data_IF_579555950968
#
_entry.id   IF_579555950968
#
_cell.length_a   1.000
_cell.length_b   1.000
_cell.length_c   1.000
_cell.angle_alpha   90.00
_cell.angle_beta   90.00
_cell.angle_gamma   90.00
#
_symmetry.space_group_name_H-M   'P 1'
#
loop_
_entity.id
_entity.type
_entity.pdbx_description
1 polymer ?
#
# COMPACT_ATOMS: atom_id res chain seq x y z
N UNK A 1 -7.99 16.50 21.59
CA UNK A 1 -6.46 17.22 21.59
C UNK A 1 -7.13 18.53 21.55
N UNK A 2 -6.22 19.77 21.77
CA UNK A 2 -6.27 21.07 21.94
C UNK A 2 -5.24 21.56 21.13
N UNK A 3 -5.48 22.75 20.48
CA UNK A 3 -4.22 23.17 19.61
C UNK A 3 -4.52 24.80 19.53
N UNK A 4 -3.40 25.40 19.41
CA UNK A 4 -3.42 27.17 19.76
C UNK A 4 -2.46 27.13 19.14
N UNK A 5 -2.31 28.38 18.70
CA UNK A 5 -0.94 29.28 17.84
C UNK A 5 -0.31 30.46 18.95
N UNK A 6 -1.20 30.30 20.02
CA UNK A 6 -0.34 31.00 21.30
C UNK A 6 -0.81 30.73 22.82
N UNK A 7 0.21 30.76 23.47
CA UNK A 7 0.02 30.45 24.62
C UNK A 7 -1.05 30.48 25.75
N UNK A 8 -1.52 31.91 25.64
CA UNK A 8 -2.52 32.57 26.06
C UNK A 8 -3.63 31.48 25.78
N UNK A 9 -4.40 31.49 24.45
CA UNK A 9 -5.45 30.60 24.05
C UNK A 9 -5.30 29.10 24.34
N UNK A 10 -4.03 28.52 24.40
CA UNK A 10 -3.72 27.10 25.14
C UNK A 10 -4.28 27.22 26.65
N UNK A 11 -3.63 28.17 27.11
CA UNK A 11 -4.28 27.84 28.08
C UNK A 11 -5.73 28.02 28.90
N UNK A 12 -6.29 29.40 28.41
CA UNK A 12 -8.10 29.22 28.34
C UNK A 12 -8.52 28.00 27.56
N UNK A 13 -8.41 27.52 26.87
CA UNK A 13 -8.99 26.02 26.33
C UNK A 13 -8.67 24.81 27.53
N UNK A 14 -7.64 25.27 28.26
CA UNK A 14 -6.96 23.97 29.22
C UNK A 14 -8.16 24.44 30.26
N UNK A 15 -8.25 25.69 30.61
CA UNK A 15 -9.31 26.65 31.82
C UNK A 15 -10.78 26.04 31.60
N UNK A 16 -11.29 26.31 30.38
CA UNK A 16 -12.51 25.87 29.59
C UNK A 16 -12.69 24.19 30.09
N UNK A 17 -11.67 23.52 29.95
CA UNK A 17 -12.08 21.56 29.69
C UNK A 17 -11.91 21.64 31.19
N UNK A 18 -10.85 22.29 32.08
CA UNK A 18 -11.13 21.76 33.67
C UNK A 18 -12.37 22.47 34.41
N UNK A 19 -12.75 23.08 33.73
CA UNK A 19 -14.41 23.93 34.43
C UNK A 19 -15.54 22.78 34.02
N UNK A 20 -15.41 22.48 32.75
CA UNK A 20 -16.11 21.19 31.85
C UNK A 20 -16.02 20.30 32.50
N UNK A 21 -15.04 19.79 33.58
CA UNK A 21 -14.60 18.53 33.82
C UNK A 21 -15.73 18.69 35.37
N UNK A 22 -14.71 19.58 35.99
CA UNK A 22 -15.93 20.32 36.97
C UNK A 22 -17.28 20.12 37.13
N UNK A 23 -17.30 20.84 36.18
CA UNK A 23 -19.19 21.17 35.96
C UNK A 23 -19.70 19.25 35.82
N UNK A 24 -19.24 18.64 35.44
CA UNK A 24 -19.74 16.94 35.12
C UNK A 24 -19.18 16.11 36.02
N UNK A 25 -18.91 16.56 37.48
CA UNK A 25 -17.83 15.77 37.92
C UNK A 25 -16.87 15.01 37.69
N UNK A 26 -16.18 15.24 36.87
CA UNK A 26 -14.83 14.37 36.36
C UNK A 26 -13.74 15.32 36.48
N UNK A 27 -12.47 14.60 37.00
CA UNK A 27 -11.09 14.85 37.49
C UNK A 27 -10.10 14.63 36.27
N UNK A 28 -9.81 15.68 35.67
CA UNK A 28 -8.89 15.30 34.60
C UNK A 28 -7.59 14.71 34.76
N UNK A 29 -6.76 14.05 34.71
CA UNK A 29 -5.38 13.34 34.71
C UNK A 29 -4.27 14.04 34.56
N UNK A 30 -3.84 14.65 35.26
CA UNK A 30 -2.85 15.53 34.49
C UNK A 30 -1.19 14.79 34.15
N UNK A 31 -0.66 13.62 34.76
CA UNK A 31 0.33 12.33 34.27
C UNK A 31 -0.04 12.31 33.10
N UNK A 32 -1.18 11.79 32.87
CA UNK A 32 -2.09 12.08 31.07
C UNK A 32 -1.72 12.59 30.05
N UNK A 33 -1.85 13.60 30.92
CA UNK A 33 -1.82 14.89 29.56
C UNK A 33 -0.75 15.58 29.77
N UNK A 34 -0.19 15.80 28.50
CA UNK A 34 1.24 16.67 27.71
C UNK A 34 0.54 17.58 26.42
N UNK A 35 1.72 18.33 26.61
CA UNK A 35 1.91 19.46 25.65
C UNK A 35 3.21 19.47 24.61
N UNK A 36 2.69 19.53 23.45
CA UNK A 36 3.67 20.14 22.19
C UNK A 36 3.84 21.03 21.81
N UNK A 37 4.76 21.21 21.65
CA UNK A 37 5.39 23.02 20.82
C UNK A 37 5.65 22.35 19.18
N UNK A 38 4.53 22.88 18.19
CA UNK A 38 5.21 22.50 16.46
C UNK A 38 5.82 24.10 15.88
N UNK A 39 6.58 23.87 15.80
CA UNK A 39 7.49 24.96 14.62
C UNK A 39 8.68 25.42 15.78
N UNK A 40 9.12 26.92 15.65
CA UNK A 40 10.16 27.41 16.53
C UNK A 40 10.11 27.47 17.92
N UNK A 41 10.78 26.11 18.90
CA UNK A 41 10.46 26.57 19.90
C UNK A 41 11.25 28.19 21.20
N UNK A 42 10.38 28.02 21.73
CA UNK A 42 10.40 29.72 22.69
C UNK A 42 11.94 28.99 24.02
N UNK A 43 12.40 29.67 24.10
CA UNK A 43 13.29 29.76 25.17
C UNK A 43 13.24 30.81 26.31
N UNK A 44 12.35 30.94 27.72
CA UNK A 44 12.24 29.28 27.92
C UNK A 44 10.55 29.54 27.15
N UNK A 45 10.42 27.64 27.40
CA UNK A 45 9.02 26.97 27.17
C UNK A 45 8.13 27.78 27.94
N UNK A 46 6.90 28.24 27.75
CA UNK A 46 5.88 28.41 28.37
C UNK A 46 5.35 27.71 29.44
N UNK A 47 4.69 27.88 30.33
CA UNK A 47 4.12 27.24 31.59
C UNK A 47 2.92 26.93 31.31
N UNK A 48 1.90 25.65 30.84
CA UNK A 48 0.48 25.71 31.09
C UNK A 48 0.45 24.66 31.95
N UNK A 49 -0.48 25.23 32.77
CA UNK A 49 -1.53 24.58 33.65
C UNK A 49 -2.83 23.72 33.71
N UNK A 50 -3.01 22.22 34.55
CA UNK A 50 -4.14 21.40 34.70
C UNK A 50 -3.95 21.20 36.15
N UNK A 51 -4.92 21.76 36.99
CA UNK A 51 -5.42 21.51 38.00
C UNK A 51 -4.27 22.19 38.80
N UNK A 52 -3.93 23.61 38.37
CA UNK A 52 -2.85 24.24 39.11
C UNK A 52 -1.23 23.47 39.17
N UNK A 53 -1.21 22.56 38.20
CA UNK A 53 0.26 21.80 37.85
C UNK A 53 0.72 21.80 36.36
N UNK A 54 1.75 22.06 36.39
CA UNK A 54 2.41 22.28 35.18
C UNK A 54 2.34 21.24 34.22
N UNK A 55 2.00 21.17 33.16
CA UNK A 55 1.92 20.18 32.09
C UNK A 55 3.78 19.71 31.51
N UNK A 56 3.80 18.28 31.38
CA UNK A 56 5.05 17.98 30.83
C UNK A 56 5.02 18.33 29.06
N UNK A 57 6.36 19.03 28.89
CA UNK A 57 6.27 19.16 27.26
C UNK A 57 6.96 17.99 26.61
N UNK A 58 6.96 17.29 25.78
CA UNK A 58 7.00 15.81 25.11
C UNK A 58 7.04 16.35 23.62
N UNK A 59 8.32 15.47 23.43
CA UNK A 59 8.51 15.62 21.94
C UNK A 59 7.40 15.06 20.51
N UNK A 60 6.67 14.19 21.19
CA UNK A 60 5.72 13.15 21.07
C UNK A 60 5.23 12.72 21.79
N UNK A 61 3.39 12.09 21.23
CA UNK A 61 2.37 11.71 22.11
C UNK A 61 1.66 11.13 21.27
N UNK A 62 0.95 9.79 21.64
CA UNK A 62 -0.30 9.06 20.96
C UNK A 62 -1.47 9.38 21.17
N UNK A 63 -2.33 9.87 20.27
CA UNK A 63 -3.58 9.96 20.15
C UNK A 63 -4.77 9.40 19.34
N UNK A 64 -5.40 8.61 19.84
CA UNK A 64 -6.48 7.57 19.29
C UNK A 64 -5.62 6.51 18.70
N UNK A 65 -4.47 6.27 19.41
CA UNK A 65 -3.55 5.17 18.52
C UNK A 65 -2.60 5.70 17.13
N UNK A 66 -2.61 6.94 17.25
CA UNK A 66 -1.54 7.59 16.11
C UNK A 66 -0.64 8.38 16.65
N UNK A 67 0.59 8.02 16.52
CA UNK A 67 1.62 9.15 17.13
C UNK A 67 1.93 10.21 16.66
N UNK A 68 2.00 11.36 17.16
CA UNK A 68 2.19 12.78 16.66
C UNK A 68 4.00 12.98 17.07
N UNK A 69 4.65 13.76 16.52
CA UNK A 69 6.10 13.95 16.82
C UNK A 69 5.79 15.87 16.14
N UNK A 70 6.44 16.18 17.11
CA UNK A 70 6.91 18.11 16.91
C UNK A 70 8.38 17.94 16.22
N UNK A 71 9.49 16.79 16.73
CA UNK A 71 10.59 16.92 15.99
C UNK A 71 10.89 16.84 14.82
N UNK A 72 10.09 16.20 13.82
CA UNK A 72 10.04 15.54 12.73
C UNK A 72 9.32 16.72 11.29
N UNK A 73 9.53 17.03 10.03
CA UNK A 73 8.49 17.61 9.14
C UNK A 73 7.81 16.88 8.92
N UNK A 74 7.59 15.16 8.54
CA UNK A 74 6.43 14.79 9.14
C UNK A 74 5.86 14.24 10.52
N UNK A 75 4.72 15.30 11.15
CA UNK A 75 4.57 14.84 12.16
C UNK A 75 3.94 13.39 12.94
N UNK A 76 3.80 12.35 11.19
CA UNK A 76 3.73 10.91 11.28
C UNK A 76 4.63 10.55 11.62
N UNK A 77 5.51 10.42 11.36
CA UNK A 77 6.95 10.08 11.32
C UNK A 77 6.86 8.64 12.00
N UNK A 78 7.28 8.79 13.20
CA UNK A 78 6.91 7.89 14.21
C UNK A 78 5.90 7.15 14.21
N UNK A 79 4.78 7.56 13.63
CA UNK A 79 3.54 6.46 13.51
C UNK A 79 4.24 5.45 12.46
N UNK A 80 4.01 5.72 11.25
CA UNK A 80 4.84 5.17 10.51
C UNK A 80 5.88 3.74 10.83
N UNK A 81 6.78 4.35 11.52
CA UNK A 81 8.09 3.52 12.58
C UNK A 81 7.06 2.21 13.01
N UNK A 82 6.36 3.30 14.06
CA UNK A 82 5.72 2.21 14.64
C UNK A 82 4.77 1.11 14.16
N UNK A 83 3.98 1.45 12.96
CA UNK A 83 2.54 0.71 12.61
C UNK A 83 3.81 -0.69 11.59
N UNK A 84 5.01 0.12 10.78
CA UNK A 84 5.69 -0.91 10.48
C UNK A 84 6.26 -1.83 11.11
N UNK A 85 6.81 -1.70 12.17
CA UNK A 85 7.48 -2.78 13.75
C UNK A 85 6.14 -3.53 13.57
N UNK A 86 4.77 -3.30 13.73
CA UNK A 86 3.85 -4.04 14.38
C UNK A 86 3.58 -5.11 13.16
N UNK A 87 3.28 -4.71 11.98
CA UNK A 87 3.20 -4.94 10.98
C UNK A 87 3.97 -6.73 10.62
N UNK A 88 5.59 -5.87 10.39
CA UNK A 88 6.28 -6.55 10.31
C UNK A 88 6.82 -7.74 11.11
N UNK A 89 6.29 -7.61 12.86
CA UNK A 89 6.40 -8.65 13.91
C UNK A 89 4.92 -9.40 13.50
N UNK A 90 3.97 -9.32 13.39
CA UNK A 90 2.61 -10.01 12.67
C UNK A 90 3.00 -10.96 11.46
N UNK A 91 3.17 -10.13 10.58
CA UNK A 91 3.71 -10.73 9.42
C UNK A 91 4.21 -11.99 9.33
N UNK A 92 5.70 -12.03 10.10
CA UNK A 92 6.61 -13.06 10.55
C UNK A 92 5.77 -13.86 11.45
N UNK A 93 5.06 -13.17 12.60
CA UNK A 93 4.45 -14.39 13.50
C UNK A 93 3.58 -15.31 12.54
N UNK A 94 2.97 -14.84 11.33
CA UNK A 94 1.89 -15.49 10.78
C UNK A 94 2.06 -16.05 9.45
N UNK A 95 3.21 -16.30 9.20
CA UNK A 95 4.29 -17.04 8.36
C UNK A 95 5.10 -17.80 8.98
N UNK A 96 5.69 -17.83 9.90
CA UNK A 96 6.11 -18.67 11.05
C UNK A 96 5.25 -20.32 11.58
N UNK A 97 3.73 -20.12 11.80
CA UNK A 97 3.16 -20.67 11.65
C UNK A 97 3.54 -22.37 10.92
N UNK A 98 3.52 -21.81 9.42
CA UNK A 98 4.08 -23.03 8.62
C UNK A 98 5.44 -24.06 9.57
N UNK A 99 6.22 -23.60 9.97
CA UNK A 99 7.22 -24.33 10.62
C UNK A 99 6.66 -25.61 11.82
N UNK A 100 5.34 -25.15 11.72
CA UNK A 100 4.23 -26.28 13.13
C UNK A 100 3.51 -26.97 12.47
N UNK A 101 2.42 -26.42 11.66
CA UNK A 101 2.05 -26.77 10.78
C UNK A 101 2.06 -27.30 9.65
N UNK A 102 2.91 -27.44 8.82
CA UNK A 102 4.00 -27.45 7.22
C UNK A 102 3.58 -26.20 6.42
N UNK A 103 3.60 -26.26 5.42
CA UNK A 103 2.82 -25.46 4.10
C UNK A 103 1.55 -24.82 4.41
N UNK A 104 1.69 -23.32 4.59
CA UNK A 104 0.54 -22.43 4.65
C UNK A 104 -0.15 -22.53 3.18
N UNK A 105 -1.11 -23.09 2.93
CA UNK A 105 -1.79 -22.78 1.11
C UNK A 105 -1.76 -20.96 1.27
N UNK A 106 -2.08 -20.44 0.24
CA UNK A 106 -1.53 -19.20 -0.54
C UNK A 106 -2.95 -18.38 0.15
N UNK A 107 -4.24 -18.85 -0.13
CA UNK A 107 -6.03 -18.43 0.19
C UNK A 107 -5.88 -18.70 1.78
N UNK A 108 -5.64 -18.96 2.75
CA UNK A 108 -5.07 -18.93 4.23
C UNK A 108 -4.28 -17.93 4.60
N UNK A 109 -2.79 -18.11 4.00
CA UNK A 109 -2.52 -16.55 4.40
C UNK A 109 -2.55 -15.35 3.42
N UNK A 110 -3.25 -15.41 2.86
CA UNK A 110 -4.21 -13.93 2.50
C UNK A 110 -4.89 -13.73 3.22
N UNK A 111 -5.80 -14.57 3.98
CA UNK A 111 -6.90 -14.36 4.85
C UNK A 111 -6.03 -13.91 6.22
N UNK A 112 -5.27 -14.63 6.69
CA UNK A 112 -4.14 -14.07 7.36
C UNK A 112 -3.90 -12.44 8.00
N UNK A 113 -2.92 -12.37 6.19
CA UNK A 113 -2.78 -10.98 5.67
C UNK A 113 -3.80 -9.88 5.93
N UNK A 114 -5.06 -10.06 5.35
CA UNK A 114 -6.21 -9.85 6.04
C UNK A 114 -6.75 -9.18 6.95
N UNK A 115 -6.31 -9.70 7.58
CA UNK A 115 -7.10 -10.26 8.90
C UNK A 115 -5.88 -9.46 10.10
N UNK A 116 -4.96 -9.74 10.28
CA UNK A 116 -3.21 -9.78 10.96
C UNK A 116 -2.34 -8.30 10.36
N UNK A 117 -1.65 -8.70 8.91
CA UNK A 117 -1.23 -7.51 8.84
C UNK A 117 -1.73 -6.20 8.34
N UNK A 118 -2.52 -6.04 7.13
CA UNK A 118 -2.91 -5.11 6.56
C UNK A 118 -4.17 -3.96 7.57
N UNK A 119 -4.50 -4.65 9.05
CA UNK A 119 -4.83 -3.58 9.61
C UNK A 119 -4.17 -2.59 10.12
N UNK A 120 -2.60 -3.31 10.49
CA UNK A 120 -1.54 -2.53 10.78
C UNK A 120 -0.81 -1.53 9.52
N UNK A 121 -0.90 -2.20 8.67
CA UNK A 121 -0.23 -1.20 7.29
C UNK A 121 -1.61 -0.28 6.59
N UNK A 122 -2.87 -0.50 7.26
CA UNK A 122 -3.79 0.91 7.15
C UNK A 122 -4.32 1.35 7.92
N UNK A 123 -3.49 1.69 9.28
CA UNK A 123 -4.06 2.00 10.69
C UNK A 123 -3.54 3.70 10.52
N UNK A 124 -5.16 4.37 10.55
CA UNK A 124 -4.99 5.87 10.18
C UNK A 124 -4.52 6.83 8.94
N UNK A 125 -4.13 5.84 7.94
CA UNK A 125 -4.19 6.31 6.51
C UNK A 125 -5.27 7.54 5.76
N UNK A 126 -6.43 7.41 6.62
CA UNK A 126 -7.51 8.57 6.04
C UNK A 126 -7.04 9.83 7.11
N UNK A 127 -6.43 9.81 8.23
CA UNK A 127 -5.89 11.25 8.62
C UNK A 127 -4.24 11.15 7.94
N UNK A 128 -3.56 9.90 8.35
CA UNK A 128 -1.93 10.64 7.81
C UNK A 128 -2.21 10.03 6.25
N UNK A 129 -1.91 11.15 5.23
CA UNK A 129 -2.10 10.65 4.10
C UNK A 129 -0.17 10.65 3.39
N UNK A 130 -0.11 9.93 2.09
CA UNK A 130 1.04 9.17 2.35
C UNK A 130 2.13 10.11 1.40
N UNK A 131 1.97 11.66 1.78
CA UNK A 131 3.08 12.55 0.86
C UNK A 131 4.60 12.56 0.66
N UNK A 132 4.81 11.67 1.55
CA UNK A 132 6.32 11.65 1.67
C UNK A 132 7.09 10.00 1.20
N UNK A 133 7.28 9.67 0.01
CA UNK A 133 7.40 8.39 -0.39
C UNK A 133 8.55 7.78 0.57
N UNK A 134 9.66 8.11 0.89
CA UNK A 134 10.23 7.54 1.88
C UNK A 134 9.89 7.11 3.28
N UNK A 135 8.21 7.50 3.61
CA UNK A 135 7.78 7.46 4.81
C UNK A 135 6.80 5.62 4.49
N UNK A 136 6.35 5.70 3.36
CA UNK A 136 5.24 4.81 3.47
C UNK A 136 6.50 3.45 2.39
N UNK A 137 7.62 3.82 2.00
CA UNK A 137 8.08 2.90 1.44
C UNK A 137 8.78 1.15 2.20
N UNK A 138 9.06 1.96 3.97
CA UNK A 138 9.07 1.02 5.01
C UNK A 138 8.09 -0.31 5.00
N UNK A 139 6.65 0.16 4.78
CA UNK A 139 5.37 -0.27 4.72
C UNK A 139 5.14 -1.26 3.49
N UNK A 140 5.40 -0.20 2.46
CA UNK A 140 4.98 -1.57 1.28
C UNK A 140 6.35 -2.29 1.25
N UNK A 141 7.45 -2.52 2.20
CA UNK A 141 8.54 -3.64 1.92
C UNK A 141 7.84 -4.83 2.97
N UNK A 142 6.80 -4.47 4.11
CA UNK A 142 6.34 -5.52 4.85
C UNK A 142 5.14 -6.23 3.94
N UNK A 143 4.61 -5.36 3.21
CA UNK A 143 3.63 -6.24 2.20
C UNK A 143 4.41 -6.74 1.13
N UNK A 144 5.39 -6.21 0.66
CA UNK A 144 5.91 -7.07 -0.62
C UNK A 144 6.81 -8.45 -0.40
N UNK A 145 6.92 -8.56 1.37
CA UNK A 145 8.27 -9.06 1.53
C UNK A 145 6.59 -10.28 1.89
N UNK A 146 5.76 -9.78 2.36
CA UNK A 146 4.63 -11.30 3.06
C UNK A 146 4.00 -11.86 1.82
N UNK A 147 3.40 -11.18 -0.03
CA UNK A 147 3.39 -11.73 -0.58
C UNK A 147 4.38 -12.35 -1.56
N UNK A 148 5.58 -12.59 -1.63
CA UNK A 148 6.78 -12.72 -2.00
C UNK A 148 6.63 -14.21 -1.06
N UNK A 149 6.74 -13.84 0.40
CA UNK A 149 6.81 -15.54 0.65
C UNK A 149 5.22 -16.28 0.70
N UNK A 150 4.46 -15.60 0.55
CA UNK A 150 3.37 -16.52 0.29
C UNK A 150 3.28 -17.38 -0.98
N UNK A 151 3.82 -16.54 -1.73
CA UNK A 151 4.02 -17.28 -3.57
C UNK A 151 5.13 -17.70 -3.69
N UNK A 152 6.29 -18.16 -2.51
CA UNK A 152 7.67 -18.70 -2.83
C UNK A 152 8.30 -18.16 -3.47
N UNK A 153 8.72 -16.46 -4.19
CA UNK A 153 9.49 -15.90 -4.89
C UNK A 153 9.89 -15.38 -3.70
N UNK A 154 11.47 -14.87 -4.99
CA UNK A 154 12.56 -14.37 -4.38
C UNK A 154 12.24 -12.94 -4.50
N UNK A 155 13.53 -12.33 -3.72
CA UNK A 155 13.42 -10.70 -3.63
C UNK A 155 13.72 -9.94 -4.94
N UNK A 156 13.91 -10.54 -5.30
CA UNK A 156 14.18 -9.99 -7.08
C UNK A 156 13.42 -10.03 -7.77
N UNK A 157 11.97 -10.91 -7.13
CA UNK A 157 11.00 -11.13 -8.44
C UNK A 157 10.51 -9.89 -8.77
N UNK A 158 9.39 -9.51 -10.08
CA UNK A 158 9.00 -8.36 -10.19
C UNK A 158 7.66 -8.16 -9.38
N UNK A 159 6.89 -6.94 -9.08
CA UNK A 159 6.10 -6.42 -8.45
C UNK A 159 5.05 -6.71 -8.52
N UNK A 160 4.48 -6.61 -9.94
CA UNK A 160 3.38 -6.75 -10.55
C UNK A 160 2.65 -8.25 -10.36
N UNK A 161 3.62 -8.74 -10.42
CA UNK A 161 2.61 -10.11 -10.63
C UNK A 161 1.95 -10.53 -9.43
N UNK A 162 2.88 -9.81 -7.92
CA UNK A 162 2.47 -10.66 -6.25
C UNK A 162 1.08 -10.24 -6.61
N UNK A 163 0.52 -8.78 -6.73
CA UNK A 163 -0.67 -8.30 -6.86
C UNK A 163 -1.79 -8.89 -7.69
N UNK A 164 -1.38 -9.14 -9.16
CA UNK A 164 -2.08 -9.48 -10.04
C UNK A 164 -2.49 -11.31 -9.44
N UNK A 165 -1.42 -11.84 -9.07
CA UNK A 165 -1.87 -13.26 -8.68
C UNK A 165 -2.15 -13.38 -7.11
N UNK A 166 -2.56 -12.43 -6.40
CA UNK A 166 -3.26 -12.40 -5.00
C UNK A 166 -4.03 -11.93 -5.15
N UNK A 167 -4.56 -11.16 -5.88
CA UNK A 167 -5.78 -9.98 -5.45
C UNK A 167 -5.46 -8.66 -4.72
N UNK A 168 -4.64 -8.46 -3.96
CA UNK A 168 -4.42 -7.65 -3.02
C UNK A 168 -4.15 -6.38 -3.64
N UNK A 169 -4.22 -4.97 -3.34
CA UNK A 169 -4.03 -4.19 -4.00
C UNK A 169 -2.72 -3.74 -3.20
N UNK A 170 -2.00 -2.85 -3.80
CA UNK A 170 -0.97 -1.95 -3.87
C UNK A 170 -1.20 -0.71 -2.61
N UNK A 171 -0.22 -1.46 -1.28
CA UNK A 171 -0.74 -0.41 0.15
C UNK A 171 -1.05 1.13 -0.50
N UNK A 172 -0.37 2.17 -1.41
CA UNK A 172 -0.54 2.92 -1.51
C UNK A 172 -2.26 3.31 -1.86
N UNK A 173 -2.42 2.09 -2.90
CA UNK A 173 -3.83 2.70 -3.72
C UNK A 173 -4.60 2.15 -1.97
N UNK A 174 -4.50 1.04 -1.97
CA UNK A 174 -5.58 0.52 -0.86
C UNK A 174 -5.41 2.13 0.43
N UNK A 175 -4.06 2.54 1.06
CA UNK A 175 -4.25 3.44 1.95
C UNK A 175 -5.49 5.28 1.39
N UNK A 176 -5.18 5.00 -0.14
CA UNK A 176 -6.01 5.89 -0.82
C UNK A 176 -7.23 5.66 -1.12
N UNK A 177 -7.82 4.77 -1.26
CA UNK A 177 -9.44 4.53 -1.20
C UNK A 177 -10.18 4.42 0.25
N UNK A 178 -9.06 3.96 0.86
CA UNK A 178 -9.40 4.52 2.50
C UNK A 178 -9.65 5.81 2.57
N UNK A 179 -8.70 6.68 2.38
CA UNK A 179 -9.09 7.98 2.38
C UNK A 179 -9.91 8.75 1.87
N UNK A 180 -10.16 8.22 0.23
CA UNK A 180 -11.58 8.92 -0.23
C UNK A 180 -12.65 8.32 0.36
N UNK A 181 -12.70 7.03 1.17
CA UNK A 181 -13.87 6.96 0.92
C UNK A 181 -14.21 7.47 2.96
N UNK A 182 -13.08 8.16 3.37
CA UNK A 182 -13.59 8.75 4.43
C UNK A 182 -13.80 9.52 4.21
N UNK A 183 -13.71 10.88 3.15
CA UNK A 183 -13.52 11.96 3.17
C UNK A 183 -15.12 11.98 2.19
N UNK A 184 -15.85 10.75 1.74
CA UNK A 184 -17.01 11.04 1.17
C UNK A 184 -18.19 10.71 2.41
N UNK A 185 -17.52 9.96 3.04
CA UNK A 185 -18.17 9.91 4.82
C UNK A 185 -18.43 11.03 5.19
N UNK A 186 -17.36 12.17 5.63
CA UNK A 186 -17.26 13.70 5.70
C UNK A 186 -18.35 13.95 5.00
N UNK A 187 -18.37 13.98 3.75
CA UNK A 187 -19.36 15.02 3.16
C UNK A 187 -20.70 14.77 3.38
N UNK A 188 -21.21 13.21 3.59
CA UNK A 188 -22.44 12.70 3.51
C UNK A 188 -23.17 12.30 5.14
N UNK A 189 -22.82 11.36 5.60
CA UNK A 189 -23.03 11.34 6.99
C UNK A 189 -22.10 11.23 8.32
N UNK A 190 -20.94 12.21 7.95
CA UNK A 190 -20.28 12.95 8.85
C UNK A 190 -20.97 13.70 9.69
N UNK A 191 -20.21 14.20 10.78
CA UNK A 191 -20.85 15.31 11.96
C UNK A 191 -20.82 16.22 11.51
N UNK A 192 -21.32 17.49 12.09
CA UNK A 192 -20.57 18.83 11.27
C UNK A 192 -19.05 19.23 11.47
N UNK A 193 -19.16 18.56 12.40
CA UNK A 193 -17.48 19.02 13.19
C UNK A 193 -16.73 18.48 12.18
N UNK A 194 -16.84 17.35 11.72
CA UNK A 194 -15.86 16.85 10.70
C UNK A 194 -15.79 17.41 9.44
N UNK A 195 -17.25 18.20 8.93
CA UNK A 195 -17.18 18.75 7.80
C UNK A 195 -16.92 20.15 8.21
N UNK A 196 -17.27 20.91 9.10
CA UNK A 196 -16.38 21.97 9.01
C UNK A 196 -14.78 22.04 9.50
N UNK A 197 -14.28 21.03 9.94
CA UNK A 197 -12.56 20.96 9.94
C UNK A 197 -12.29 20.34 8.16
N UNK A 198 -12.48 19.43 7.47
CA UNK A 198 -13.01 19.55 5.98
C UNK A 198 -12.67 21.22 5.03
N UNK A 199 -14.19 21.69 5.56
CA UNK A 199 -13.64 23.60 4.88
C UNK A 199 -12.81 23.82 5.36
N UNK A 200 -12.27 24.07 7.06
CA UNK A 200 -10.85 24.33 7.21
C UNK A 200 -9.85 23.98 6.08
N UNK A 201 -9.31 22.94 6.19
CA UNK A 201 -8.41 22.11 5.29
C UNK A 201 -8.51 22.84 3.68
N UNK A 202 -9.72 22.90 3.46
CA UNK A 202 -10.15 23.26 2.05
C UNK A 202 -9.72 24.87 1.57
N UNK A 203 -10.31 25.37 3.01
CA UNK A 203 -9.82 27.19 2.77
C UNK A 203 -8.17 26.97 3.37
N UNK A 204 -7.41 26.31 3.67
CA UNK A 204 -6.00 26.74 4.37
C UNK A 204 -5.09 26.06 3.01
N UNK A 205 -6.07 25.60 1.95
CA UNK A 205 -4.96 24.75 0.25
C UNK A 205 -5.20 25.78 -0.65
N UNK A 206 -6.72 26.54 -0.74
CA UNK A 206 -6.63 27.89 -1.58
C UNK A 206 -6.84 29.03 -0.84
N UNK A 207 -6.26 29.27 0.03
CA UNK A 207 -6.13 30.60 0.78
C UNK A 207 -5.35 31.89 0.07
N UNK A 208 -6.29 33.29 -0.16
CA UNK A 208 -5.43 33.97 -0.94
C UNK A 208 -3.89 34.49 -0.42
N UNK A 209 -2.88 35.13 -1.66
CA UNK A 209 -2.12 35.31 -1.66
C UNK A 209 -2.25 36.97 -0.25
N UNK A 210 -2.60 37.46 0.01
CA UNK A 210 -3.06 38.55 0.84
C UNK A 210 -3.44 38.41 2.23
N UNK A 211 -3.46 36.79 2.82
CA UNK A 211 -3.75 36.20 3.63
C UNK A 211 -2.72 35.37 4.56
N UNK A 212 -1.73 35.29 3.14
CA UNK A 212 -0.37 34.30 3.67
C UNK A 212 -0.18 33.55 2.47
N UNK A 213 -1.19 33.26 1.65
CA UNK A 213 -1.14 32.41 0.54
C UNK A 213 -1.56 30.95 0.94
N UNK A 214 -1.55 29.98 -0.32
CA UNK A 214 -1.62 28.77 -0.22
C UNK A 214 -0.88 28.15 0.90
N UNK A 215 -2.01 27.00 2.08
CA UNK A 215 -0.96 26.68 2.96
C UNK A 215 -1.18 25.00 2.75
N UNK A 216 0.14 23.94 2.91
CA UNK A 216 -0.11 22.69 3.60
C UNK A 216 -1.42 22.31 4.14
N UNK A 217 -2.53 21.68 4.20
CA UNK A 217 -3.49 21.17 4.47
C UNK A 217 -3.41 19.31 3.97
N UNK A 218 -4.99 18.82 4.49
CA UNK A 218 -5.07 17.45 4.15
C UNK A 218 -5.70 17.60 3.27
N UNK A 219 -6.51 18.47 2.61
CA UNK A 219 -6.88 18.48 1.01
C UNK A 219 -5.88 18.86 0.11
N UNK A 220 -4.74 19.60 0.24
CA UNK A 220 -3.56 19.64 -0.50
C UNK A 220 -2.69 18.66 -0.79
N UNK A 221 -2.72 17.75 0.39
CA UNK A 221 -1.93 16.55 0.88
C UNK A 221 -2.68 15.20 -0.17
N UNK A 222 -4.50 15.33 0.13
CA UNK A 222 -4.83 14.72 -0.97
C UNK A 222 -5.03 14.64 -2.29
N UNK A 223 -4.63 15.99 -2.56
CA UNK A 223 -4.42 15.81 -4.33
C UNK A 223 -2.98 15.98 -5.19
N UNK A 224 -2.11 15.71 -3.84
CA UNK A 224 -0.72 15.45 -4.57
C UNK A 224 -0.40 14.05 -4.18
N UNK A 225 -1.24 13.39 -3.64
CA UNK A 225 -0.78 11.72 -3.38
C UNK A 225 -1.67 11.43 -4.53
N UNK A 226 -2.46 11.55 -5.07
CA UNK A 226 -3.25 11.58 -6.04
C UNK A 226 -2.68 12.04 -7.65
N UNK A 227 -1.72 12.92 -7.79
CA UNK A 227 -1.08 13.72 -8.36
C UNK A 227 0.04 12.69 -8.53
N UNK A 228 0.52 12.06 -7.92
CA UNK A 228 2.19 11.23 -7.65
C UNK A 228 1.83 9.79 -7.99
N UNK A 229 0.20 9.41 -8.49
CA UNK A 229 0.31 8.19 -8.43
C UNK A 229 1.07 8.06 -9.85
N UNK A 230 1.56 6.68 -10.07
CA UNK A 230 1.98 6.12 -11.42
C UNK A 230 0.99 6.52 -12.18
N UNK A 231 -0.20 6.69 -12.49
CA UNK A 231 -1.44 6.85 -13.72
C UNK A 231 -1.81 8.09 -12.56
N UNK A 232 -1.70 9.37 -12.65
CA UNK A 232 -2.11 10.50 -12.36
C UNK A 232 -3.41 10.67 -12.23
N UNK A 233 -4.51 11.45 -11.05
CA UNK A 233 -5.89 11.75 -10.98
C UNK A 233 -6.00 12.57 -11.07
N UNK A 234 -6.37 13.52 -11.99
CA UNK A 234 -6.72 14.80 -11.42
C UNK A 234 -8.05 15.35 -11.55
N UNK A 235 -8.89 14.68 -11.68
CA UNK A 235 -10.60 14.86 -11.57
C UNK A 235 -11.35 15.46 -10.22
N UNK A 236 -10.39 15.34 -9.41
CA UNK A 236 -10.69 16.60 -8.43
C UNK A 236 -9.13 17.92 -7.99
N UNK A 237 -9.73 18.93 -8.66
CA UNK A 237 -8.97 19.79 -9.13
C UNK A 237 -8.89 20.29 -7.38
N UNK A 238 -8.05 21.13 -7.15
CA UNK A 238 -7.63 21.98 -5.86
C UNK A 238 -7.87 23.30 -5.48
N UNK A 239 -8.83 23.57 -6.59
CA UNK A 239 -9.33 24.91 -6.31
C UNK A 239 -11.13 24.75 -6.39
N UNK A 240 -11.63 23.46 -6.21
CA UNK A 240 -12.81 23.18 -6.24
C UNK A 240 -13.46 22.27 -5.53
N UNK A 241 -14.15 22.60 -4.96
CA UNK A 241 -15.25 22.17 -3.39
C UNK A 241 -15.46 20.75 -4.00
N UNK A 242 -15.42 19.65 -3.76
CA UNK A 242 -15.87 18.26 -3.96
C UNK A 242 -17.31 18.10 -3.39
N UNK A 243 -18.12 17.52 -4.24
CA UNK A 243 -19.01 17.16 -3.94
C UNK A 243 -18.93 15.51 -4.37
N UNK A 244 -19.99 14.94 -3.17
CA UNK A 244 -19.95 13.25 -2.98
C UNK A 244 -20.18 12.78 -4.33
N UNK A 245 -20.16 13.06 -5.44
CA UNK A 245 -20.54 12.26 -6.90
C UNK A 245 -18.76 12.64 -7.16
N UNK A 246 -18.32 13.70 -6.92
CA UNK A 246 -17.02 13.80 -7.20
C UNK A 246 -15.82 12.41 -6.87
N UNK A 247 -16.42 12.36 -5.58
CA UNK A 247 -15.88 11.51 -4.60
C UNK A 247 -15.68 9.99 -5.14
N UNK A 248 -17.25 9.75 -5.61
CA UNK A 248 -17.32 8.29 -5.94
C UNK A 248 -16.67 8.29 -7.52
N UNK A 249 -16.48 9.59 -8.15
CA UNK A 249 -15.97 9.21 -9.73
C UNK A 249 -14.71 9.01 -9.65
N UNK A 250 -14.11 9.87 -8.19
CA UNK A 250 -12.70 9.80 -8.61
C UNK A 250 -12.70 8.21 -7.67
N UNK A 251 -12.94 7.66 -6.97
CA UNK A 251 -12.81 6.34 -6.53
C UNK A 251 -13.18 5.08 -7.39
N UNK A 252 -14.05 5.50 -8.68
CA UNK A 252 -13.95 4.32 -9.87
C UNK A 252 -12.27 5.00 -10.44
N UNK A 253 -12.02 6.16 -11.01
CA UNK A 253 -10.51 6.56 -11.74
C UNK A 253 -9.86 5.95 -10.51
N UNK A 254 -9.39 5.47 -9.56
CA UNK A 254 -8.40 5.32 -8.82
C UNK A 254 -8.44 3.55 -8.95
N UNK A 255 -8.87 2.92 -9.23
CA UNK A 255 -9.81 1.59 -9.69
C UNK A 255 -9.07 1.53 -11.22
N UNK A 256 -9.28 2.33 -11.77
CA UNK A 256 -8.92 2.85 -13.59
C UNK A 256 -7.25 2.96 -13.45
N UNK A 257 -7.19 3.79 -12.83
CA UNK A 257 -5.14 4.54 -12.70
C UNK A 257 -4.51 3.25 -12.17
N UNK A 258 -5.16 2.07 -10.94
CA UNK A 258 -4.26 0.93 -10.45
C UNK A 258 -4.44 0.06 -12.10
N UNK A 259 -5.55 -0.19 -12.40
CA UNK A 259 -5.82 -1.20 -13.52
C UNK A 259 -4.56 -0.86 -14.86
N UNK A 260 -4.29 0.12 -15.31
CA UNK A 260 -3.86 1.10 -16.21
C UNK A 260 -2.05 1.15 -15.60
N UNK A 261 -1.89 1.23 -14.61
CA UNK A 261 -0.22 0.75 -13.69
C UNK A 261 -0.13 -0.36 -14.46
N UNK A 262 -0.36 -1.08 -14.25
CA UNK A 262 -0.54 -3.11 -13.93
C UNK A 262 -0.45 -3.22 -15.59
N UNK A 263 -1.54 -2.92 -16.00
CA UNK A 263 -1.06 -3.07 -17.63
C UNK A 263 0.00 -2.73 -18.76
N UNK A 264 0.78 -1.73 -18.51
CA UNK A 264 1.29 -0.41 -18.94
C UNK A 264 2.70 -1.37 -17.83
N UNK A 265 2.84 -1.64 -16.91
CA UNK A 265 3.80 -1.98 -16.19
C UNK A 265 3.86 -3.60 -16.90
N UNK A 266 3.07 -4.32 -17.39
CA UNK A 266 3.08 -6.19 -17.67
C UNK A 266 3.48 -5.65 -19.17
N UNK A 267 2.86 -4.66 -20.09
CA UNK A 267 3.21 -4.43 -21.41
C UNK A 267 4.52 -3.85 -21.77
N UNK A 268 5.09 -3.10 -21.05
CA UNK A 268 6.62 -2.77 -21.02
C UNK A 268 7.60 -3.94 -20.22
N UNK A 269 6.92 -5.09 -20.07
CA UNK A 269 7.72 -5.85 -18.87
C UNK A 269 7.90 -7.03 -20.12
N UNK A 270 9.78 -6.72 -20.59
CA UNK A 270 10.11 -8.30 -21.10
C UNK A 270 10.50 -9.46 -20.34
N UNK A 271 9.94 -9.32 -19.56
CA UNK A 271 10.09 -10.77 -18.10
C UNK A 271 9.17 -10.94 -17.88
N UNK A 272 7.58 -10.74 -18.37
CA UNK A 272 6.45 -11.49 -18.01
C UNK A 272 5.62 -11.90 -19.13
N UNK A 273 5.96 -12.59 -20.16
CA UNK A 273 4.73 -12.89 -21.03
C UNK A 273 3.80 -13.75 -20.28
N UNK A 274 3.52 -14.37 -19.86
CA UNK A 274 2.79 -14.97 -18.99
C UNK A 274 1.24 -14.28 -18.77
N UNK A 275 2.00 -13.13 -18.05
CA UNK A 275 0.58 -12.13 -17.72
C UNK A 275 0.54 -10.84 -18.68
N UNK A 276 1.66 -11.09 -19.83
CA UNK A 276 1.19 -10.35 -21.16
C UNK A 276 0.23 -11.29 -22.39
N UNK A 277 0.18 -12.98 -22.07
CA UNK A 277 -0.70 -13.36 -22.63
C UNK A 277 -1.74 -13.53 -21.93
N UNK A 278 -2.20 -12.86 -20.51
CA UNK A 278 -3.08 -12.81 -19.36
C UNK A 278 -3.95 -11.73 -20.14
N UNK A 279 -3.36 -10.58 -20.66
CA UNK A 279 -3.78 -9.16 -21.26
C UNK A 279 -4.27 -9.47 -22.75
N UNK A 280 -4.03 -10.29 -23.22
CA UNK A 280 -3.53 -10.76 -24.92
C UNK A 280 -4.84 -11.35 -25.65
N UNK A 281 -5.79 -11.78 -24.28
CA UNK A 281 -6.41 -13.41 -24.38
C UNK A 281 -8.04 -12.37 -25.56
N UNK A 282 -8.25 -12.96 -26.08
CA UNK A 282 -9.67 -12.95 -26.75
C UNK A 282 -10.47 -12.44 -26.09
N UNK A 283 -10.74 -12.88 -24.77
CA UNK A 283 -11.24 -12.26 -23.64
C UNK A 283 -10.27 -11.63 -22.25
N UNK A 284 -9.95 -9.69 -22.40
CA UNK A 284 -8.83 -10.21 -21.69
C UNK A 284 -9.71 -9.71 -20.79
N UNK A 285 -8.93 -9.12 -19.30
CA UNK A 285 -9.98 -8.27 -18.20
C UNK A 285 -10.29 -7.43 -18.10
N UNK A 286 -11.72 -6.81 -18.56
CA UNK A 286 -11.59 -5.31 -18.61
C UNK A 286 -12.23 -4.30 -16.97
N UNK A 287 -11.64 -5.09 -15.90
CA UNK A 287 -12.26 -4.69 -15.05
C UNK A 287 -10.65 -5.19 -13.77
N UNK A 288 -10.66 -3.89 -12.87
CA UNK A 288 -9.37 -4.42 -11.96
C UNK A 288 -9.05 -5.42 -10.96
N UNK A 289 -11.51 -5.65 -10.45
CA UNK A 289 -11.07 -6.98 -9.85
C UNK A 289 -10.96 -8.23 -10.83
N UNK A 290 -10.93 -8.58 -12.51
CA UNK A 290 -10.84 -9.41 -12.96
C UNK A 290 -9.32 -9.86 -13.13
N UNK A 291 -8.55 -8.67 -13.07
CA UNK A 291 -7.40 -8.57 -13.37
C UNK A 291 -6.28 -8.92 -12.24
N UNK A 292 -6.91 -8.48 -11.16
CA UNK A 292 -6.42 -8.77 -9.58
C UNK A 292 -7.42 -9.28 -9.22
N UNK A 293 -6.83 -11.02 -9.22
CA UNK A 293 -7.58 -12.01 -8.37
C UNK A 293 -6.94 -12.97 -8.05
N UNK A 294 -7.07 -13.71 -7.13
CA UNK A 294 -6.44 -14.87 -6.40
C UNK A 294 -6.57 -15.94 -7.58
N UNK A 295 -5.37 -16.61 -8.25
CA UNK A 295 -5.65 -17.52 -9.03
C UNK A 295 -6.08 -18.55 -8.83
N UNK A 296 -6.71 -19.56 -9.79
CA UNK A 296 -7.56 -20.90 -9.31
C UNK A 296 -6.41 -21.69 -8.92
N UNK A 297 -4.76 -21.61 -9.92
CA UNK A 297 -3.38 -22.35 -9.51
C UNK A 297 -2.84 -22.34 -8.20
N UNK A 298 -3.43 -21.27 -7.11
CA UNK A 298 -3.22 -21.04 -6.12
C UNK A 298 -3.56 -21.76 -4.88
N UNK A 299 -5.01 -22.28 -5.31
CA UNK A 299 -5.28 -23.45 -4.63
C UNK A 299 -5.33 -24.81 -5.15
N UNK A 300 -4.10 -25.26 -6.07
CA UNK A 300 -4.11 -26.95 -6.59
C UNK A 300 -3.27 -27.65 -5.06
N UNK A 301 -3.86 -28.34 -4.70
CA UNK A 301 -3.12 -29.32 -3.16
C UNK A 301 -1.73 -29.20 -3.11
N UNK A 302 -0.97 -29.37 -4.23
CA UNK A 302 0.41 -29.84 -4.00
C UNK A 302 1.16 -28.70 -4.43
N UNK A 303 1.88 -28.23 -3.16
CA UNK A 303 2.74 -26.95 -3.43
C UNK A 303 4.03 -26.46 -4.12
N UNK A 304 4.44 -28.32 -4.32
CA UNK A 304 5.39 -28.10 -6.11
C UNK A 304 4.57 -27.87 -6.93
N UNK A 305 3.73 -27.89 -7.53
CA UNK A 305 2.56 -27.46 -8.64
C UNK A 305 2.26 -26.34 -8.35
N UNK A 306 2.02 -25.34 -7.60
CA UNK A 306 1.68 -24.20 -7.55
C UNK A 306 2.82 -23.28 -7.56
N UNK A 307 3.82 -23.57 -6.71
CA UNK A 307 5.02 -23.18 -6.78
C UNK A 307 5.98 -22.93 -8.39
N UNK A 308 5.51 -23.99 -8.71
CA UNK A 308 6.15 -24.23 -10.37
C UNK A 308 5.19 -22.98 -11.12
N UNK A 309 4.33 -23.39 -10.95
CA UNK A 309 2.80 -22.41 -11.90
C UNK A 309 3.73 -20.62 -11.19
N UNK A 310 3.44 -20.60 -10.32
CA UNK A 310 3.87 -18.97 -10.18
C UNK A 310 5.20 -19.02 -10.51
N UNK A 311 5.71 -19.30 -10.69
CA UNK A 311 7.16 -18.76 -10.61
C UNK A 311 7.06 -19.07 -11.97
N UNK A 312 6.64 -19.78 -13.18
CA UNK A 312 6.34 -19.68 -14.16
C UNK A 312 5.68 -18.33 -14.67
N UNK A 313 4.36 -18.07 -14.20
CA UNK A 313 3.98 -16.56 -14.50
C UNK A 313 4.37 -15.33 -13.50
N UNK A 314 5.50 -15.63 -12.87
CA UNK A 314 6.47 -14.34 -12.35
C UNK A 314 7.95 -14.05 -12.86
N UNK A 315 8.05 -15.46 -14.27
CA UNK A 315 9.27 -15.46 -14.54
C UNK A 315 10.39 -15.73 -13.88
N UNK A 316 10.15 -16.52 -12.50
CA UNK A 316 11.41 -16.58 -11.71
C UNK A 316 11.93 -17.94 -11.98
N UNK A 317 11.07 -18.83 -12.92
CA UNK A 317 11.19 -20.02 -13.75
C UNK A 317 12.86 -20.47 -13.87
N UNK A 318 13.15 -21.53 -13.69
CA UNK A 318 14.69 -22.33 -14.58
C UNK A 318 14.70 -22.60 -15.73
N UNK A 319 13.80 -22.29 -16.89
CA UNK A 319 13.61 -22.42 -17.98
C UNK A 319 14.74 -21.40 -18.34
N UNK A 320 15.70 -22.02 -20.01
CA UNK A 320 17.12 -20.50 -20.44
C UNK A 320 16.58 -19.72 -21.18
N UNK A 321 15.73 -19.60 -21.11
CA UNK A 321 15.15 -18.08 -21.24
C UNK A 321 15.60 -17.08 -20.00
N UNK A 322 14.85 -17.18 -18.87
CA UNK A 322 15.23 -16.21 -17.67
C UNK A 322 16.43 -16.62 -16.97
N UNK A 323 17.02 -18.28 -16.67
CA UNK A 323 18.56 -18.48 -16.43
C UNK A 323 19.86 -17.77 -16.87
N UNK A 324 19.76 -17.40 -18.25
CA UNK A 324 20.82 -16.68 -19.17
C UNK A 324 20.38 -15.49 -19.12
N UNK A 325 19.18 -14.96 -18.70
CA UNK A 325 19.08 -13.55 -18.26
C UNK A 325 19.70 -12.74 -17.42
N UNK A 326 20.14 -13.75 -16.32
CA UNK A 326 20.72 -13.51 -14.72
C UNK A 326 22.16 -13.54 -15.00
N UNK A 327 23.05 -13.99 -16.05
CA UNK A 327 24.28 -13.89 -16.16
C UNK A 327 25.00 -12.63 -16.34
N UNK A 328 26.15 -12.39 -15.98
CA UNK A 328 26.69 -11.21 -16.10
C UNK A 328 26.75 -10.71 -17.87
N UNK A 329 26.76 -9.63 -17.79
CA UNK A 329 27.06 -9.06 -19.19
C UNK A 329 28.37 -9.71 -19.75
N UNK A 330 28.23 -10.60 -20.77
CA UNK A 330 29.82 -10.64 -21.37
C UNK A 330 29.48 -12.21 -21.20
N UNK A 331 29.11 -13.50 -20.01
CA UNK A 331 28.57 -14.51 -20.27
C UNK A 331 27.36 -15.63 -21.06
N UNK A 332 26.65 -14.27 -21.57
CA UNK A 332 25.14 -14.22 -22.19
C UNK A 332 25.27 -14.80 -23.16
N UNK A 333 25.32 -16.19 -23.62
CA UNK A 333 24.39 -15.90 -24.82
C UNK A 333 23.42 -15.54 -25.64
N UNK A 334 23.62 -14.58 -26.46
CA UNK A 334 22.36 -14.19 -27.30
C UNK A 334 21.44 -15.23 -27.61
N UNK A 335 19.84 -14.73 -28.05
CA UNK A 335 19.14 -15.33 -27.76
C UNK A 335 18.99 -16.21 -28.63
N UNK A 336 18.83 -15.44 -29.97
CA UNK A 336 19.29 -16.29 -31.32
C UNK A 336 20.40 -17.11 -31.38
N UNK A 337 21.36 -17.31 -30.62
CA UNK A 337 22.25 -18.71 -30.58
C UNK A 337 21.83 -19.38 -29.94
N UNK A 338 20.84 -19.62 -28.81
CA UNK A 338 20.33 -20.45 -28.01
C UNK A 338 19.87 -21.67 -28.81
N UNK A 339 19.81 -22.69 -27.84
CA UNK A 339 18.96 -23.78 -28.76
C UNK A 339 18.19 -24.63 -27.17
N UNK A 340 16.90 -24.50 -27.45
CA UNK A 340 16.42 -25.51 -26.36
C UNK A 340 16.62 -26.74 -26.17
N UNK A 341 16.87 -27.30 -25.01
CA UNK A 341 17.16 -28.69 -24.32
C UNK A 341 15.67 -29.94 -24.74
N UNK A 342 14.48 -28.95 -24.72
CA UNK A 342 13.91 -30.46 -25.01
C UNK A 342 13.76 -30.42 -26.57
N UNK A 343 13.96 -29.35 -27.47
CA UNK A 343 13.18 -29.71 -28.95
C UNK A 343 14.36 -30.15 -29.75
N UNK A 344 15.91 -29.23 -29.19
CA UNK A 344 16.75 -29.42 -29.71
C UNK A 344 17.13 -28.82 -30.59
N UNK A 345 16.01 -27.67 -31.18
CA UNK A 345 16.16 -26.54 -32.67
C UNK A 345 17.27 -25.69 -31.99
N UNK A 346 18.42 -25.04 -33.20
CA UNK A 346 18.34 -23.77 -33.37
C UNK A 346 17.81 -22.58 -32.99
N UNK A 347 17.93 -21.67 -32.50
CA UNK A 347 16.94 -20.09 -32.44
C UNK A 347 16.01 -20.69 -31.90
N UNK A 348 15.40 -21.46 -31.12
CA UNK A 348 14.74 -21.67 -30.20
C UNK A 348 14.95 -21.49 -28.71
N UNK A 349 14.74 -20.95 -27.64
CA UNK A 349 14.92 -20.98 -26.10
C UNK A 349 13.59 -21.71 -25.48
N UNK A 350 14.04 -22.43 -24.72
CA UNK A 350 13.70 -22.85 -22.96
C UNK A 350 12.35 -21.21 -22.83
N UNK A 351 11.42 -21.35 -23.06
CA UNK A 351 10.44 -19.73 -23.00
C UNK A 351 9.29 -20.65 -22.26
N UNK A 352 8.73 -19.92 -21.35
CA UNK A 352 7.39 -19.87 -21.08
C UNK A 352 6.07 -20.89 -22.20
N UNK A 353 6.29 -19.99 -23.14
CA UNK A 353 4.83 -20.88 -24.40
C UNK A 353 5.32 -22.18 -24.68
N UNK A 354 6.50 -21.75 -25.27
CA UNK A 354 7.39 -23.52 -25.61
C UNK A 354 7.28 -24.36 -24.39
N UNK A 355 7.84 -24.55 -23.10
CA UNK A 355 7.84 -24.93 -22.37
C UNK A 355 6.44 -25.56 -21.47
N UNK A 356 5.44 -24.32 -21.89
CA UNK A 356 3.98 -24.95 -20.78
C UNK A 356 3.48 -25.77 -22.09
N UNK A 357 2.61 -27.06 -21.64
CA UNK A 357 2.13 -27.79 -22.24
C UNK A 357 0.47 -27.25 -23.02
N UNK A 358 1.61 -26.90 -24.55
CA UNK A 358 0.45 -26.37 -25.54
C UNK A 358 -0.75 -27.70 -26.07
N UNK A 359 -2.24 -27.29 -25.84
CA UNK A 359 -3.16 -28.22 -26.03
C UNK A 359 -3.00 -28.27 -27.26
N UNK A 360 -1.89 -29.23 -27.43
CA UNK A 360 -1.63 -29.82 -28.86
C UNK A 360 -0.06 -30.40 -28.40
N UNK A 361 -1.11 -31.87 -27.48
CA UNK A 361 -0.14 -32.75 -27.75
C UNK A 361 -0.62 -33.92 -28.63
N UNK A 362 -0.12 -33.98 -29.88
CA UNK A 362 -0.75 -34.80 -30.88
C UNK A 362 0.25 -35.54 -31.06
N UNK A 363 1.85 -35.40 -30.53
CA UNK A 363 3.08 -36.37 -30.29
C UNK A 363 3.01 -37.31 -28.81
N UNK A 364 2.25 -37.35 -27.91
CA UNK A 364 2.26 -38.35 -27.12
C UNK A 364 1.31 -39.59 -27.15
N UNK A 365 0.78 -39.83 -28.70
CA UNK A 365 -0.19 -40.84 -29.07
C UNK A 365 1.11 -41.80 -30.29
N UNK A 366 1.52 -42.06 -29.71
CA UNK A 366 2.06 -42.97 -30.80
C UNK A 366 2.29 -44.18 -29.59
N UNK A 367 2.17 -45.74 -29.91
CA UNK A 367 2.10 -46.49 -29.21
C UNK A 367 3.32 -47.13 -29.92
N UNK A 368 4.41 -47.72 -28.39
CA UNK A 368 5.61 -48.36 -28.88
C UNK A 368 5.27 -49.70 -29.61
N UNK A 369 5.76 -49.15 -30.74
CA UNK A 369 6.21 -50.91 -31.76
C UNK A 369 6.79 -51.56 -30.81
N UNK A 370 6.12 -53.07 -30.55
CA UNK A 370 7.01 -54.13 -29.79
C UNK A 370 7.71 -54.87 -31.35
N UNK A 371 9.14 -54.34 -30.99
CA UNK A 371 10.30 -55.37 -31.42
C UNK A 371 10.17 -57.06 -31.59
N UNK A 372 10.05 -57.53 -32.40
CA UNK A 372 10.02 -58.88 -32.79
C UNK A 372 11.30 -59.81 -31.64
#
# INVERSE_FOLDING_TARGET
>A
MLVSTQTRAAQAKLDYFEQYCGDNSLTPSVPKTYAALYGPVPDPPPVLTLQRKPLVWVESAVYTGVTVTSTARNIFKLHYVAKEKAARKVANGALALSQFIGPIPPSIALRMFHALVEPHLTYGCEVCLDVQPSALEPLEKVEVAFLRRVLALSTHSQLAPLYLETGVWPLRYRRLSLALRYLLYTLTDGPDYLRAAFRESFSLANRSPALGGPASSWWSDLYLVLSTLPVPIHTLPLDEFPTPESIRQCLKQLECSLFEAFTGTVEAAKRLPTQLARLRRPRPPSTLTALCTLQPYLSLPSARLRDALVRLACSEHPLAVEALRRLPEGDGVPREWRACRFCRRRGTVEDEPHAAPSARSAQLSTPAAQRE
#
